data_IF_176069751554
#
_entry.id   IF_176069751554
#
_cell.length_a   1.000
_cell.length_b   1.000
_cell.length_c   1.000
_cell.angle_alpha   90.00
_cell.angle_beta   90.00
_cell.angle_gamma   90.00
#
_symmetry.space_group_name_H-M   'P 1'
#
loop_
_entity.id
_entity.type
_entity.pdbx_description
1 polymer ?
#
# COMPACT_ATOMS: atom_id res chain seq x y z
N UNK A 1 9.90 -5.00 13.82
CA UNK A 1 8.76 -5.75 13.54
C UNK A 1 7.95 -5.36 12.20
N UNK A 2 7.41 -6.58 11.65
CA UNK A 2 6.64 -6.81 10.75
C UNK A 2 5.65 -5.55 11.08
N UNK A 3 4.77 -4.81 10.16
CA UNK A 3 3.51 -3.92 10.11
C UNK A 3 2.27 -4.46 8.97
N UNK A 4 1.39 -4.01 9.44
CA UNK A 4 0.10 -4.56 8.03
C UNK A 4 -0.40 -2.72 7.97
N UNK A 5 -0.27 -1.75 6.73
CA UNK A 5 -0.79 -0.77 7.02
C UNK A 5 -2.19 -1.36 5.64
N UNK A 6 -3.11 -0.81 6.54
CA UNK A 6 -4.56 -0.55 5.56
C UNK A 6 -4.64 0.85 5.70
N UNK A 7 -5.29 1.49 4.15
CA UNK A 7 -5.73 2.55 3.40
C UNK A 7 -7.03 2.36 3.13
N UNK A 8 -7.54 2.91 3.08
CA UNK A 8 -9.21 3.08 3.10
C UNK A 8 -9.12 4.37 1.80
N UNK A 9 -9.23 4.68 0.48
CA UNK A 9 -8.93 5.76 -0.11
C UNK A 9 -10.46 5.83 -0.72
N UNK A 10 -11.46 6.69 -0.03
CA UNK A 10 -12.71 7.23 -0.61
C UNK A 10 -12.60 7.48 -1.32
N UNK A 11 -14.23 7.05 -2.67
CA UNK A 11 -13.95 7.13 -4.24
C UNK A 11 -13.26 6.96 -4.78
N UNK A 12 -11.65 6.38 -4.55
CA UNK A 12 -11.02 5.83 -5.58
C UNK A 12 -11.55 4.85 -6.14
N UNK A 13 -11.12 4.18 -7.49
CA UNK A 13 -11.30 3.26 -8.39
C UNK A 13 -10.18 2.41 -8.73
N UNK A 14 -10.72 1.29 -9.73
CA UNK A 14 -9.50 0.51 -10.05
C UNK A 14 -8.42 1.29 -10.88
N UNK A 15 -8.87 2.22 -11.84
CA UNK A 15 -8.28 2.89 -13.10
C UNK A 15 -7.37 3.60 -12.14
N UNK A 16 -7.65 4.98 -10.89
CA UNK A 16 -6.99 5.52 -9.94
C UNK A 16 -6.16 4.94 -9.50
N UNK A 17 -5.79 3.35 -8.96
CA UNK A 17 -4.95 2.51 -8.09
C UNK A 17 -4.25 2.33 -9.60
N UNK A 18 -4.42 1.83 -10.43
CA UNK A 18 -3.83 1.44 -11.68
C UNK A 18 -2.90 2.60 -11.92
N UNK A 19 -3.18 3.70 -12.21
CA UNK A 19 -2.42 5.22 -12.48
C UNK A 19 -1.93 5.34 -11.06
N UNK A 20 -1.52 5.35 -9.65
CA UNK A 20 -0.75 5.41 -8.62
C UNK A 20 0.28 4.26 -8.60
N UNK A 21 -0.18 3.30 -9.09
CA UNK A 21 1.28 2.23 -9.10
C UNK A 21 2.13 2.14 -10.14
N UNK A 22 1.28 2.77 -11.28
CA UNK A 22 2.19 3.22 -11.96
C UNK A 22 3.39 4.73 -11.69
N UNK A 23 2.36 5.69 -11.09
CA UNK A 23 3.35 6.58 -10.76
C UNK A 23 4.35 6.52 -9.59
N UNK A 24 4.06 5.28 -9.11
CA UNK A 24 4.74 4.93 -7.32
C UNK A 24 6.31 4.36 -8.44
N UNK A 25 6.09 3.72 -9.73
CA UNK A 25 7.02 2.88 -10.30
C UNK A 25 7.01 1.51 -9.77
N UNK A 26 6.01 1.24 -9.81
CA UNK A 26 5.35 -0.44 -9.04
C UNK A 26 5.10 -1.31 -10.43
N UNK A 27 5.69 -2.04 -10.84
CA UNK A 27 5.18 -2.73 -11.71
C UNK A 27 4.16 -4.38 -11.07
N UNK A 28 4.99 -5.68 -11.20
CA UNK A 28 4.06 -6.61 -10.94
C UNK A 28 4.98 -6.90 -9.50
N UNK A 29 5.88 -6.47 -8.88
CA UNK A 29 6.61 -6.41 -7.19
C UNK A 29 6.04 -5.38 -6.68
N UNK A 30 5.87 -5.99 -5.79
CA UNK A 30 5.50 -4.71 -4.34
C UNK A 30 7.00 -3.66 -4.18
N UNK A 31 6.73 -2.41 -3.54
CA UNK A 31 7.74 -1.83 -3.13
C UNK A 31 8.73 -2.73 -2.36
N UNK A 32 10.19 -1.93 -2.35
CA UNK A 32 11.45 -2.59 -1.27
C UNK A 32 10.74 -2.64 0.17
N UNK A 33 10.96 -3.31 1.07
CA UNK A 33 10.26 -3.46 2.27
C UNK A 33 8.84 -3.82 2.47
N UNK A 34 8.11 -3.70 1.31
CA UNK A 34 7.37 -4.66 1.77
C UNK A 34 7.03 -6.33 0.63
N UNK A 35 6.37 -7.16 1.71
CA UNK A 35 6.31 -8.37 0.94
C UNK A 35 5.38 -8.78 0.31
N UNK A 36 4.13 -8.14 0.41
CA UNK A 36 2.52 -8.13 -0.03
C UNK A 36 2.24 -6.65 -0.44
N UNK A 37 1.48 -6.69 -1.35
CA UNK A 37 0.09 -5.74 -1.45
C UNK A 37 -0.87 -6.10 -1.91
N UNK A 38 -2.34 -5.90 -1.60
CA UNK A 38 -3.50 -6.25 -2.18
C UNK A 38 -4.80 -5.36 -2.19
N UNK A 39 -5.20 -4.82 -3.08
CA UNK A 39 -6.57 -3.91 -3.43
C UNK A 39 -7.44 -4.59 -3.55
N UNK A 40 -8.54 -3.66 -3.39
CA UNK A 40 -9.73 -4.04 -3.69
C UNK A 40 -11.08 -3.25 -3.46
N UNK A 41 -12.09 -3.31 -4.01
CA UNK A 41 -13.42 -2.22 -3.76
C UNK A 41 -13.98 -2.51 -2.40
N UNK A 42 -14.62 -1.49 -1.56
CA UNK A 42 -15.17 -1.11 -1.00
C UNK A 42 -16.50 -0.64 -0.94
N UNK A 43 -17.40 -0.66 0.01
CA UNK A 43 -18.72 0.17 -0.52
C UNK A 43 -18.70 1.41 -0.98
N UNK A 44 -17.53 2.05 -0.55
CA UNK A 44 -17.40 3.49 -0.54
C UNK A 44 -15.71 4.14 -1.25
N UNK A 45 -15.30 3.34 -1.84
CA UNK A 45 -14.57 3.50 -2.18
C UNK A 45 -13.07 1.99 -2.63
N UNK A 46 -12.17 2.64 -2.46
CA UNK A 46 -11.10 1.28 -2.54
C UNK A 46 -9.96 1.16 -1.03
N UNK A 47 -9.81 -0.07 -1.04
CA UNK A 47 -8.75 -0.68 0.28
C UNK A 47 -7.39 -1.23 -0.11
N UNK A 48 -6.87 -0.13 0.08
CA UNK A 48 -5.27 -1.33 -0.27
C UNK A 48 -4.73 -1.66 1.08
N UNK A 49 -4.06 -3.02 1.08
CA UNK A 49 -3.62 -3.77 2.45
C UNK A 49 -1.93 -3.93 1.99
N UNK A 50 -1.08 -3.54 2.70
CA UNK A 50 0.31 -3.98 2.65
C UNK A 50 0.93 -4.50 3.90
N UNK A 51 1.76 -5.26 3.63
CA UNK A 51 2.62 -5.90 4.88
C UNK A 51 4.16 -5.91 4.38
N UNK A 52 4.39 -4.93 5.41
CA UNK A 52 5.87 -4.52 5.38
C UNK A 52 7.00 -4.98 6.58
N UNK A 53 8.47 -4.63 6.19
CA UNK A 53 9.33 -5.30 7.12
C UNK A 53 9.34 -4.65 8.08
N UNK A 54 8.92 -3.07 8.22
CA UNK A 54 9.49 -2.52 9.76
C UNK A 54 8.41 -1.27 8.96
N UNK A 55 8.07 -0.32 10.23
CA UNK A 55 7.22 0.61 9.88
C UNK A 55 8.59 2.06 9.06
N UNK A 56 9.51 1.90 9.33
CA UNK A 56 10.78 2.37 8.94
C UNK A 56 10.43 2.40 7.41
N UNK A 57 10.66 0.93 6.66
CA UNK A 57 10.50 0.91 5.76
C UNK A 57 9.25 1.12 4.76
N UNK A 58 8.15 1.53 5.32
CA UNK A 58 6.71 1.61 4.85
C UNK A 58 6.74 3.52 5.15
N UNK A 59 7.51 3.92 6.26
CA UNK A 59 6.92 5.37 6.22
C UNK A 59 8.20 6.38 4.75
N UNK A 60 9.37 5.66 4.96
CA UNK A 60 10.16 5.79 3.50
C UNK A 60 9.55 5.57 2.46
N UNK A 61 8.83 4.62 2.27
CA UNK A 61 8.16 4.57 0.64
C UNK A 61 6.96 5.76 0.37
N UNK A 62 6.37 6.15 1.90
CA UNK A 62 5.13 6.68 1.99
C UNK A 62 6.24 7.92 1.59
N UNK A 63 6.97 8.64 2.18
CA UNK A 63 7.75 9.90 1.94
C UNK A 63 8.05 10.34 0.47
N UNK A 64 8.39 8.98 -0.07
CA UNK A 64 9.38 9.36 -1.36
C UNK A 64 8.43 9.09 -2.17
N UNK A 65 7.63 8.43 -2.33
CA UNK A 65 6.98 7.49 -3.42
C UNK A 65 5.25 7.74 -3.50
N UNK A 66 4.89 7.05 -2.30
CA UNK A 66 3.42 7.14 -1.84
C UNK A 66 2.72 8.79 -2.17
N UNK A 67 3.31 9.30 -1.40
CA UNK A 67 2.21 11.19 -1.20
C UNK A 67 2.48 11.79 -2.56
N UNK A 68 4.21 11.92 -3.09
CA UNK A 68 3.90 12.30 -4.08
C UNK A 68 3.09 11.74 -5.20
N UNK A 69 3.39 10.42 -5.61
CA UNK A 69 2.26 9.71 -6.57
C UNK A 69 0.68 10.23 -6.11
N UNK A 70 0.30 10.11 -5.31
CA UNK A 70 -1.27 10.72 -4.92
C UNK A 70 -1.10 11.69 -5.34
N UNK A 71 -0.39 12.87 -4.63
CA UNK A 71 -0.33 13.95 -5.51
C UNK A 71 -0.27 14.59 -7.05
N UNK A 72 0.43 13.66 -7.91
CA UNK A 72 0.23 13.00 -9.46
C UNK A 72 -1.17 12.83 -9.93
N UNK A 73 -2.08 12.09 -9.35
CA UNK A 73 -2.91 11.75 -9.86
C UNK A 73 -4.79 13.07 -8.65
N UNK A 74 -3.90 14.03 -8.23
CA UNK A 74 -4.96 14.58 -7.36
C UNK A 74 -5.57 14.03 -6.21
N UNK A 75 -4.97 13.60 -5.44
CA UNK A 75 -5.51 12.97 -4.49
C UNK A 75 -4.13 13.03 -3.19
N UNK A 76 -4.93 13.29 -1.89
CA UNK A 76 -4.35 12.88 -0.66
C UNK A 76 -4.22 11.62 -0.14
N UNK A 77 -2.65 11.92 0.84
CA UNK A 77 -2.91 10.50 1.66
C UNK A 77 -4.41 10.35 2.52
N UNK A 78 -4.78 9.31 2.27
CA UNK A 78 -5.93 8.51 2.93
C UNK A 78 -5.67 8.16 4.61
N UNK A 79 -6.80 8.04 5.07
CA UNK A 79 -6.62 7.57 6.58
C UNK A 79 -5.63 6.13 6.41
N UNK A 80 -5.14 5.91 6.92
CA UNK A 80 -4.20 4.81 7.52
C UNK A 80 -4.17 4.35 8.60
N UNK A 81 -4.77 2.68 8.95
CA UNK A 81 -4.44 1.93 10.03
C UNK A 81 -3.01 1.34 10.09
N UNK A 82 -2.49 1.17 11.16
CA UNK A 82 -1.34 0.80 11.20
C UNK A 82 -0.91 -0.77 12.06
N UNK A 83 -1.06 -1.79 12.01
CA UNK A 83 -0.82 -2.76 12.80
C UNK A 83 0.28 -3.72 13.05
N UNK A 84 0.55 -3.83 14.55
CA UNK A 84 1.94 -4.43 14.55
C UNK A 84 1.46 -5.82 14.16
N UNK A 85 2.65 -6.38 13.55
CA UNK A 85 2.60 -7.93 12.96
C UNK A 85 3.41 -8.75 13.46
N UNK A 86 3.54 -9.62 14.47
CA UNK A 86 4.14 -10.46 15.44
C UNK A 86 4.26 -11.86 15.00
N UNK A 87 3.39 -12.61 14.00
CA UNK A 87 3.49 -13.67 13.23
C UNK A 87 3.16 -13.57 11.59
N UNK A 88 3.60 -14.66 11.13
CA UNK A 88 3.04 -14.25 9.85
C UNK A 88 3.47 -15.70 9.37
N UNK A 89 2.90 -16.31 8.83
CA UNK A 89 2.60 -17.51 8.39
C UNK A 89 2.32 -17.52 6.54
N UNK A 90 3.07 -18.25 5.86
CA UNK A 90 3.35 -18.51 4.16
C UNK A 90 3.40 -19.64 3.72
N UNK A 91 2.71 -20.38 3.28
CA UNK A 91 2.79 -21.99 2.47
C UNK A 91 4.32 -21.86 2.28
N UNK A 92 4.80 -23.26 2.11
CA UNK A 92 5.78 -23.98 1.84
C UNK A 92 5.52 -22.99 0.54
N UNK A 93 7.20 -22.68 -0.25
CA UNK A 93 7.66 -22.52 -1.33
C UNK A 93 8.07 -23.61 -2.04
N UNK A 94 7.34 -24.12 -3.06
CA UNK A 94 7.57 -25.39 -3.31
C UNK A 94 8.61 -25.67 -4.14
#
# INVERSE_FOLDING_TARGET
>A
MAILVVADAAGMTAEQDAALMKAMGLGSSPAPGARIRMAGPTADGWRIVSLWDSQADFERFRDERLVPALKDIGRSLPPLEIWPIETVLTPPTP
#
